data_IF_871489403016
#
_entry.id   IF_871489403016
#
_cell.length_a   1.000
_cell.length_b   1.000
_cell.length_c   1.000
_cell.angle_alpha   90.00
_cell.angle_beta   90.00
_cell.angle_gamma   90.00
#
_symmetry.space_group_name_H-M   'P 1'
#
loop_
_entity.id
_entity.type
_entity.pdbx_description
1 polymer ?
#
# COMPACT_ATOMS: atom_id res chain seq x y z
N UNK A 1 19.19 -6.42 -23.98
CA UNK A 1 18.13 -5.69 -23.03
C UNK A 1 18.31 -4.70 -22.56
N UNK A 2 19.53 -3.92 -21.62
CA UNK A 2 19.41 -2.63 -20.82
C UNK A 2 19.50 -1.43 -22.23
N UNK A 3 20.26 -1.81 -23.19
CA UNK A 3 20.42 -0.91 -24.15
C UNK A 3 18.96 -0.74 -25.24
N UNK A 4 18.04 -1.25 -24.71
CA UNK A 4 17.18 -1.01 -25.25
C UNK A 4 15.65 -0.73 -24.59
N UNK A 5 16.18 -0.75 -23.25
CA UNK A 5 15.37 -0.10 -22.11
C UNK A 5 15.77 1.41 -22.43
N UNK A 6 17.39 1.83 -22.56
CA UNK A 6 17.86 3.28 -22.60
C UNK A 6 17.40 4.25 -23.85
N UNK A 7 17.11 3.20 -24.97
CA UNK A 7 16.50 3.89 -26.24
C UNK A 7 14.97 4.48 -26.15
N UNK A 8 14.40 3.64 -25.10
CA UNK A 8 12.88 3.85 -24.93
C UNK A 8 12.84 4.55 -23.71
N UNK A 9 13.65 5.50 -22.99
CA UNK A 9 13.90 6.62 -22.26
C UNK A 9 13.46 5.64 -20.64
N UNK A 10 13.55 4.91 -20.61
CA UNK A 10 13.26 3.75 -19.45
C UNK A 10 14.30 3.49 -18.79
N UNK A 11 14.19 4.09 -17.46
CA UNK A 11 15.56 3.75 -16.50
C UNK A 11 15.21 2.83 -15.55
N UNK A 12 16.16 1.89 -15.82
CA UNK A 12 16.00 0.43 -14.82
C UNK A 12 15.86 0.75 -13.91
N UNK A 13 15.37 0.16 -12.54
CA UNK A 13 15.24 0.21 -11.16
C UNK A 13 16.03 -0.85 -10.62
N UNK A 14 16.92 -1.03 -10.06
CA UNK A 14 17.61 -2.68 -9.46
C UNK A 14 17.61 -3.01 -7.99
N UNK A 15 17.46 -3.77 -6.99
CA UNK A 15 18.09 -3.45 -5.86
C UNK A 15 19.39 -3.75 -5.82
N UNK A 16 20.00 -2.88 -4.70
CA UNK A 16 21.57 -2.63 -4.03
C UNK A 16 21.66 -3.66 -3.98
N UNK A 17 23.23 -4.36 -4.18
CA UNK A 17 23.55 -5.13 -3.67
C UNK A 17 23.75 -5.76 -1.86
N UNK A 18 22.95 -6.69 -2.24
CA UNK A 18 23.01 -7.05 -0.13
C UNK A 18 21.81 -6.05 0.56
N UNK A 19 21.14 -5.33 0.33
CA UNK A 19 19.80 -4.78 0.82
C UNK A 19 19.23 -5.49 0.54
N UNK A 20 18.64 -6.28 1.59
CA UNK A 20 17.16 -7.13 1.36
C UNK A 20 15.81 -6.05 1.73
N UNK A 21 16.22 -5.21 2.15
CA UNK A 21 15.10 -4.15 1.88
C UNK A 21 14.52 -3.22 1.25
N UNK A 22 15.24 -3.43 -0.17
CA UNK A 22 14.73 -3.05 -1.36
C UNK A 22 13.66 -2.69 -2.42
N UNK A 23 13.27 -4.22 -1.73
CA UNK A 23 11.80 -4.66 -2.63
C UNK A 23 10.68 -5.21 -1.65
N UNK A 24 10.50 -3.78 -0.69
CA UNK A 24 9.50 -4.37 0.47
C UNK A 24 8.08 -4.70 -0.23
N UNK A 25 7.54 -4.11 -1.07
CA UNK A 25 6.45 -3.63 -2.00
C UNK A 25 6.49 -5.60 -2.37
N UNK A 26 7.23 -6.21 -3.37
CA UNK A 26 7.25 -7.21 -3.85
C UNK A 26 7.07 -8.27 -2.58
N UNK A 27 8.39 -8.22 -1.59
CA UNK A 27 7.79 -9.35 -0.77
C UNK A 27 6.67 -9.04 -0.05
N UNK A 28 5.71 -7.95 0.30
CA UNK A 28 4.78 -8.03 1.22
C UNK A 28 3.81 -8.55 0.36
N UNK A 29 3.25 -8.43 -1.10
CA UNK A 29 3.00 -9.22 -2.26
C UNK A 29 2.96 -10.74 -2.19
N UNK A 30 4.27 -10.95 -2.20
CA UNK A 30 4.54 -12.65 -1.98
C UNK A 30 4.30 -12.94 -0.45
N UNK A 31 4.12 -12.55 0.58
CA UNK A 31 3.64 -13.13 1.83
C UNK A 31 1.95 -12.99 1.70
N UNK A 32 1.41 -12.00 1.50
CA UNK A 32 -0.19 -11.99 1.23
C UNK A 32 -0.48 -13.11 0.31
N UNK A 33 -0.12 -13.54 -0.48
CA UNK A 33 0.01 -14.62 -1.62
C UNK A 33 -0.09 -15.70 -1.03
N UNK A 34 1.10 -16.08 -0.49
CA UNK A 34 1.66 -17.54 0.75
C UNK A 34 0.50 -17.57 1.95
N UNK A 35 0.48 -16.77 2.54
CA UNK A 35 -0.41 -16.59 3.82
C UNK A 35 -1.81 -16.43 3.53
N UNK A 36 -2.56 -16.70 2.27
CA UNK A 36 -3.86 -16.73 1.87
C UNK A 36 -3.88 -18.55 2.30
N UNK A 37 -5.52 -18.54 2.92
CA UNK A 37 -5.75 -19.67 3.06
C UNK A 37 -6.01 -20.87 2.10
N UNK A 38 -6.23 -20.68 1.25
CA UNK A 38 -6.58 -20.99 -0.04
C UNK A 38 -5.42 -21.62 -1.43
N UNK A 39 -3.99 -21.19 -0.68
CA UNK A 39 -2.90 -21.22 -1.24
C UNK A 39 -2.66 -22.59 -1.55
N UNK A 40 -2.12 -23.16 -2.59
CA UNK A 40 -1.62 -24.69 -2.06
C UNK A 40 0.39 -24.91 -1.95
N UNK A 41 0.41 -24.73 -0.79
CA UNK A 41 2.04 -25.01 -0.17
C UNK A 41 2.48 -26.50 -1.01
N UNK A 42 1.77 -27.37 -1.62
CA UNK A 42 2.80 -28.32 -2.30
C UNK A 42 2.69 -27.97 -3.78
N UNK A 43 1.99 -27.12 -4.43
CA UNK A 43 1.95 -26.24 -5.75
C UNK A 43 0.74 -27.03 -6.35
N UNK A 44 0.31 -26.81 -7.33
CA UNK A 44 -0.79 -27.08 -8.36
C UNK A 44 -0.20 -28.27 -9.70
N UNK A 45 -1.03 -28.84 -9.55
CA UNK A 45 -0.99 -30.00 -10.71
C UNK A 45 -0.77 -29.83 -12.41
N UNK A 46 -1.67 -28.68 -11.90
CA UNK A 46 -1.96 -27.95 -14.16
C UNK A 46 -1.58 -26.35 -14.23
N UNK A 47 -1.17 -25.96 -15.17
CA UNK A 47 -1.02 -24.87 -15.63
C UNK A 47 -2.06 -23.94 -15.54
N UNK A 48 -3.68 -24.73 -15.89
CA UNK A 48 -4.73 -24.35 -16.12
C UNK A 48 -5.62 -23.61 -14.37
N UNK A 49 -4.94 -24.86 -13.66
CA UNK A 49 -5.41 -24.75 -12.14
C UNK A 49 -4.21 -23.56 -11.01
N UNK A 50 -3.31 -23.30 -11.70
CA UNK A 50 -2.66 -21.95 -10.98
C UNK A 50 -3.25 -20.41 -12.04
N UNK A 51 -3.31 -20.73 -13.12
CA UNK A 51 -4.15 -19.90 -13.92
C UNK A 51 -5.45 -19.06 -13.19
N UNK A 52 -6.19 -20.17 -13.01
CA UNK A 52 -7.52 -20.12 -12.03
C UNK A 52 -7.84 -19.24 -10.77
N UNK A 53 -6.47 -19.99 -9.86
CA UNK A 53 -5.83 -19.11 -8.86
C UNK A 53 -5.75 -18.18 -8.73
N UNK A 54 -4.53 -18.14 -9.67
CA UNK A 54 -4.09 -16.66 -9.70
C UNK A 54 -5.33 -15.62 -10.01
N UNK A 55 -6.20 -15.72 -11.11
CA UNK A 55 -6.84 -15.04 -11.28
C UNK A 55 -7.86 -14.96 -10.58
N UNK A 56 -8.63 -15.56 -9.57
CA UNK A 56 -9.46 -15.49 -7.88
C UNK A 56 -8.48 -14.65 -7.03
N UNK A 57 -7.00 -15.08 -7.02
CA UNK A 57 -6.50 -14.13 -5.94
C UNK A 57 -5.89 -12.85 -6.43
N UNK A 58 -5.63 -11.84 -7.82
CA UNK A 58 -5.89 -10.91 -8.24
C UNK A 58 -6.82 -10.33 -8.06
N UNK A 59 -8.70 -10.60 -8.41
CA UNK A 59 -9.68 -10.14 -8.18
C UNK A 59 -10.33 -9.96 -6.83
N UNK A 60 -9.68 -10.69 -5.77
CA UNK A 60 -9.65 -10.69 -4.65
C UNK A 60 -8.86 -9.66 -3.85
N UNK A 61 -7.86 -9.14 -4.01
CA UNK A 61 -6.65 -8.48 -3.57
C UNK A 61 -6.97 -7.27 -4.49
N UNK A 62 -7.65 -6.98 -5.92
CA UNK A 62 -7.97 -5.78 -5.81
C UNK A 62 -9.42 -5.36 -5.35
N UNK A 63 -10.24 -5.98 -5.48
CA UNK A 63 -11.22 -5.76 -4.94
C UNK A 63 -11.85 -5.56 -3.40
N UNK A 64 -11.19 -6.54 -2.55
CA UNK A 64 -11.34 -6.98 -1.14
C UNK A 64 -10.42 -7.03 -0.02
N UNK A 65 -9.10 -7.24 -0.70
CA UNK A 65 -7.99 -7.27 0.41
C UNK A 65 -7.70 -5.56 0.52
N UNK A 66 -7.70 -5.17 2.11
CA UNK A 66 -7.71 -4.01 2.41
C UNK A 66 -6.54 -4.12 3.11
N UNK A 67 -5.77 -2.36 1.88
CA UNK A 67 -4.13 -2.56 2.74
C UNK A 67 -3.99 -1.09 3.66
N UNK A 68 -3.14 -1.40 5.26
CA UNK A 68 -2.95 -0.73 5.81
C UNK A 68 -1.95 0.46 5.27
N UNK A 69 -1.34 0.41 4.25
CA UNK A 69 -0.59 1.32 4.09
C UNK A 69 -1.11 2.52 2.89
N UNK A 70 -2.29 2.00 2.25
CA UNK A 70 -3.72 2.65 2.10
C UNK A 70 -4.89 2.76 2.74
N UNK A 71 -4.39 3.37 4.44
CA UNK A 71 -5.21 3.66 5.01
C UNK A 71 -6.82 2.47 4.85
N UNK A 72 -6.24 1.32 4.82
CA UNK A 72 -7.46 0.12 4.57
C UNK A 72 -8.27 0.64 3.07
N UNK A 73 -7.67 0.97 2.32
CA UNK A 73 -8.74 0.79 0.92
C UNK A 73 -8.15 -0.15 -0.05
N UNK A 74 -9.21 -1.06 -0.62
CA UNK A 74 -8.32 -1.85 -1.78
C UNK A 74 -8.15 -0.76 -3.03
N UNK A 75 -7.02 -1.49 -3.41
CA UNK A 75 -5.83 -0.82 -4.86
C UNK A 75 -7.55 -0.53 -5.71
N UNK A 76 -8.38 -0.92 -5.99
CA UNK A 76 -9.13 -0.73 -6.71
C UNK A 76 -10.29 0.81 -6.40
N UNK A 77 -10.37 0.99 -5.31
CA UNK A 77 -10.89 1.80 -4.73
C UNK A 77 -9.80 3.26 -4.87
N UNK A 78 -8.54 2.69 -4.38
CA UNK A 78 -7.38 3.51 -4.71
C UNK A 78 -7.89 4.49 -5.88
N UNK A 79 -7.58 3.43 -7.13
CA UNK A 79 -7.61 3.95 -8.61
C UNK A 79 -8.37 4.27 -9.10
N UNK A 80 -9.60 3.78 -8.33
CA UNK A 80 -10.83 4.58 -9.30
C UNK A 80 -11.03 5.99 -8.23
N UNK A 81 -10.09 6.84 -7.79
CA UNK A 81 -10.83 7.82 -7.58
C UNK A 81 -11.42 8.17 -5.97
N UNK A 82 -12.18 6.83 -5.49
CA UNK A 82 -12.82 6.68 -4.52
C UNK A 82 -12.54 6.94 -3.34
N UNK A 83 -10.83 7.54 -3.08
CA UNK A 83 -10.44 7.18 -1.57
C UNK A 83 -10.69 8.25 -1.10
N UNK A 84 -10.57 9.74 -1.15
CA UNK A 84 -11.18 10.75 -0.62
C UNK A 84 -12.63 10.87 -0.71
N UNK A 85 -13.51 10.29 -1.01
CA UNK A 85 -14.97 9.89 -0.35
C UNK A 85 -14.95 9.08 0.84
N UNK A 86 -14.11 8.03 0.67
CA UNK A 86 -14.12 6.65 1.48
C UNK A 86 -13.45 7.49 2.85
N UNK A 87 -12.31 7.75 2.71
CA UNK A 87 -11.85 8.43 3.84
C UNK A 87 -12.38 9.34 4.94
N UNK A 88 -12.99 10.80 4.06
CA UNK A 88 -13.54 11.63 4.82
C UNK A 88 -14.99 11.04 5.59
N UNK A 89 -15.35 10.13 4.82
CA UNK A 89 -16.92 9.19 5.79
C UNK A 89 -16.24 9.09 6.95
N UNK A 90 -15.08 8.04 6.92
CA UNK A 90 -14.55 7.18 7.83
C UNK A 90 -14.31 8.76 9.03
N UNK A 91 -13.50 9.81 8.72
CA UNK A 91 -13.46 10.86 9.12
C UNK A 91 -14.06 11.09 10.19
N UNK A 92 -15.42 11.66 9.89
CA UNK A 92 -16.88 11.87 10.13
C UNK A 92 -17.41 11.06 11.22
N UNK A 93 -17.58 9.68 10.76
CA UNK A 93 -17.72 8.59 11.77
C UNK A 93 -16.52 8.52 13.01
N UNK A 94 -15.32 8.68 12.94
CA UNK A 94 -14.31 8.92 13.95
C UNK A 94 -14.65 10.21 14.88
N UNK A 95 -14.67 10.96 14.24
CA UNK A 95 -15.11 12.21 15.16
C UNK A 95 -16.61 12.21 15.62
N UNK A 96 -17.40 11.65 15.03
CA UNK A 96 -18.92 11.80 15.88
C UNK A 96 -18.76 10.62 17.15
N UNK A 97 -18.13 9.15 16.80
CA UNK A 97 -17.35 8.51 17.82
C UNK A 97 -16.71 9.41 19.21
N UNK A 98 -15.52 10.12 18.59
CA UNK A 98 -14.92 11.13 19.67
C UNK A 98 -15.87 11.73 20.36
N UNK A 99 -16.81 12.81 19.61
CA UNK A 99 -17.79 13.84 20.40
C UNK A 99 -18.50 12.71 21.25
N UNK A 100 -19.21 11.53 20.79
CA UNK A 100 -19.88 10.77 21.66
C UNK A 100 -19.40 10.38 22.95
N UNK A 101 -18.07 9.90 22.58
CA UNK A 101 -16.93 9.09 24.00
C UNK A 101 -15.77 9.89 23.87
N UNK A 102 -15.67 10.93 24.35
CA UNK A 102 -14.42 11.63 24.66
C UNK A 102 -13.18 11.03 25.26
N UNK A 103 -14.01 9.92 26.23
CA UNK A 103 -12.94 9.42 27.42
C UNK A 103 -12.08 8.54 26.66
N UNK A 104 -12.61 8.02 25.41
CA UNK A 104 -11.62 6.54 25.10
C UNK A 104 -10.73 7.66 24.26
N UNK A 105 -10.28 8.75 23.71
CA UNK A 105 -9.13 9.19 23.14
C UNK A 105 -8.49 9.81 24.09
N UNK A 106 -9.10 10.21 25.39
CA UNK A 106 -7.99 11.00 26.60
C UNK A 106 -7.41 11.86 25.73
N UNK A 107 -8.07 12.99 25.32
CA UNK A 107 -7.45 14.17 24.72
C UNK A 107 -6.81 13.80 23.33
N UNK A 108 -6.56 12.47 22.56
CA UNK A 108 -5.73 12.27 21.51
C UNK A 108 -6.70 12.95 20.23
N UNK A 109 -5.63 13.17 19.49
CA UNK A 109 -6.52 13.41 17.95
C UNK A 109 -7.40 12.04 17.43
N UNK A 110 -7.98 11.95 16.78
CA UNK A 110 -8.67 10.88 15.55
C UNK A 110 -7.28 11.04 14.75
N UNK A 111 -7.70 9.37 14.22
CA UNK A 111 -6.88 8.76 13.09
C UNK A 111 -6.32 9.83 11.79
N UNK A 112 -5.56 10.22 11.79
CA UNK A 112 -5.53 10.70 10.05
C UNK A 112 -5.67 9.75 8.87
N UNK A 113 -6.77 10.45 8.22
CA UNK A 113 -6.68 9.44 6.73
C UNK A 113 -6.28 9.82 5.72
N UNK A 114 -4.93 11.10 5.49
CA UNK A 114 -4.58 11.35 4.43
C UNK A 114 -3.86 10.12 4.09
N UNK A 115 -3.96 10.78 2.65
CA UNK A 115 -2.84 9.53 1.96
C UNK A 115 -2.02 10.64 1.03
N UNK A 116 -0.48 9.90 0.90
CA UNK A 116 0.53 10.25 -0.17
C UNK A 116 0.03 10.23 -1.29
N UNK A 117 0.63 12.13 -1.73
CA UNK A 117 0.30 12.14 -3.21
C UNK A 117 1.18 11.48 -3.91
N UNK A 118 2.32 10.70 -3.43
CA UNK A 118 3.30 10.59 -4.19
C UNK A 118 3.91 9.27 -2.96
N UNK A 119 4.34 8.46 -4.10
CA UNK A 119 4.76 7.35 -3.30
C UNK A 119 6.03 6.45 -3.86
N UNK A 120 7.43 6.36 -3.99
CA UNK A 120 8.27 6.11 -4.57
C UNK A 120 8.84 4.85 -4.20
N UNK A 121 9.41 4.02 -5.38
CA UNK A 121 9.90 2.82 -5.05
C UNK A 121 11.35 3.20 -4.96
N UNK A 122 12.22 2.17 -4.41
CA UNK A 122 13.47 2.80 -3.71
C UNK A 122 13.56 4.33 -3.58
N UNK A 123 12.98 5.55 -2.95
CA UNK A 123 13.25 6.69 -2.58
C UNK A 123 14.84 6.95 -2.40
N UNK A 124 15.68 7.76 -3.04
CA UNK A 124 17.26 8.26 -2.89
C UNK A 124 16.85 8.81 -1.18
N UNK A 125 18.04 8.27 -0.77
CA UNK A 125 17.90 8.88 1.17
C UNK A 125 17.89 10.68 0.95
N UNK A 126 18.24 11.40 0.01
CA UNK A 126 17.71 12.61 0.32
C UNK A 126 16.44 13.17 0.19
N UNK A 127 15.76 12.11 -0.56
CA UNK A 127 14.59 12.71 -0.56
C UNK A 127 13.87 12.34 0.59
N UNK A 128 14.10 11.01 1.28
CA UNK A 128 13.57 10.18 2.60
C UNK A 128 13.52 11.68 3.47
N UNK A 129 14.69 12.37 3.76
CA UNK A 129 14.94 12.92 4.43
C UNK A 129 14.25 14.50 4.28
N UNK A 130 13.76 14.95 3.43
CA UNK A 130 13.09 15.87 2.98
C UNK A 130 11.50 15.84 3.32
N UNK A 131 11.49 15.05 3.04
CA UNK A 131 9.67 14.67 3.14
C UNK A 131 9.70 14.17 4.69
N UNK A 132 10.40 13.44 5.72
CA UNK A 132 10.36 13.65 7.24
C UNK A 132 10.62 15.04 7.67
N UNK A 133 11.38 15.67 6.75
CA UNK A 133 11.26 17.32 7.55
C UNK A 133 9.74 18.01 7.57
N UNK A 134 9.07 18.15 6.47
CA UNK A 134 8.35 18.79 5.92
C UNK A 134 7.15 18.30 6.39
N UNK A 135 6.96 16.56 6.49
CA UNK A 135 5.94 15.57 7.22
C UNK A 135 6.16 16.31 9.01
N UNK A 136 6.83 16.46 10.03
CA UNK A 136 7.27 17.20 11.06
C UNK A 136 6.54 18.67 11.33
N UNK A 137 7.16 19.34 10.32
CA UNK A 137 6.63 20.76 10.06
C UNK A 137 5.15 20.93 9.80
N UNK A 138 4.60 19.97 9.40
CA UNK A 138 3.07 20.27 9.17
C UNK A 138 1.99 19.78 9.94
N UNK A 139 2.92 18.77 11.29
CA UNK A 139 2.20 18.08 12.36
C UNK A 139 2.39 19.11 13.46
N UNK A 140 3.00 19.81 13.54
CA UNK A 140 3.66 20.99 14.34
C UNK A 140 2.99 22.41 14.04
N UNK A 141 2.33 22.98 13.44
CA UNK A 141 1.43 24.13 13.47
C UNK A 141 -0.16 23.80 13.30
#
# INVERSE_FOLDING_TARGET
MLATLYQLGITPSNSRPRVSNDNPYAESLFKTLKYRPNYQPKGFETLEEVRKWVSLFVKWYNHEHHHSGLNFLTPYQRRSGLSEQILQKRHEVYEAAKAAHPERWNGRETRNWSLPERVYLNPDRELEQTNKSEAKEADAS
#
